data_IF_679978691299
#
_entry.id   IF_679978691299
#
_cell.length_a   1.000
_cell.length_b   1.000
_cell.length_c   1.000
_cell.angle_alpha   90.00
_cell.angle_beta   90.00
_cell.angle_gamma   90.00
#
_symmetry.space_group_name_H-M   'P 1'
#
loop_
_entity.id
_entity.type
_entity.pdbx_description
1 polymer ?
#
# COMPACT_ATOMS: atom_id res chain seq x y z
N UNK A 1 6.45 22.89 -5.43
CA UNK A 1 6.84 21.73 -4.63
C UNK A 1 8.52 21.95 -4.47
N UNK A 2 9.27 21.72 -3.26
CA UNK A 2 10.54 21.49 -2.93
C UNK A 2 10.66 19.88 -3.20
N UNK A 3 11.73 19.50 -3.67
CA UNK A 3 12.55 18.01 -3.46
C UNK A 3 12.41 17.16 -2.54
N UNK A 4 12.48 17.60 -1.37
CA UNK A 4 12.51 17.34 -0.04
C UNK A 4 11.34 16.71 0.69
N UNK A 5 9.97 17.03 -0.46
CA UNK A 5 8.54 16.59 0.61
C UNK A 5 8.16 15.03 -0.35
N UNK A 6 9.15 14.66 -1.46
CA UNK A 6 9.09 13.32 -2.20
C UNK A 6 9.94 12.50 -1.82
N UNK A 7 11.07 12.96 -1.05
CA UNK A 7 12.03 11.95 -0.86
C UNK A 7 12.53 11.94 0.75
N UNK A 8 11.69 12.04 1.29
CA UNK A 8 11.93 12.04 2.89
C UNK A 8 11.40 10.62 3.54
N UNK A 9 11.07 9.71 3.21
CA UNK A 9 11.06 8.66 3.61
C UNK A 9 12.43 7.87 2.99
N UNK A 10 13.43 7.29 4.15
CA UNK A 10 14.77 6.53 4.20
C UNK A 10 14.15 4.68 2.98
N UNK A 11 14.85 4.40 2.36
CA UNK A 11 14.57 3.02 2.20
C UNK A 11 15.19 1.61 2.98
N UNK A 12 14.34 0.96 3.69
CA UNK A 12 14.72 -0.20 4.28
C UNK A 12 14.32 -1.36 3.46
N UNK A 13 15.01 -2.40 3.77
CA UNK A 13 15.03 -3.93 3.00
C UNK A 13 14.17 -4.96 4.00
N UNK A 14 13.45 -5.47 3.89
CA UNK A 14 12.29 -6.55 4.57
C UNK A 14 13.47 -7.30 4.95
N UNK A 15 13.07 -7.34 6.52
CA UNK A 15 13.90 -8.41 7.31
C UNK A 15 13.08 -9.95 7.31
N UNK A 16 14.00 -10.64 6.97
CA UNK A 16 12.83 -12.14 7.27
C UNK A 16 12.87 -13.00 8.52
N UNK A 17 12.20 -12.53 9.57
CA UNK A 17 12.17 -13.17 10.42
C UNK A 17 10.42 -14.08 10.86
N UNK A 18 10.98 -15.24 11.65
CA UNK A 18 9.77 -16.31 12.31
C UNK A 18 8.65 -15.17 12.38
N UNK A 19 7.23 -15.57 12.21
CA UNK A 19 6.03 -15.09 13.38
C UNK A 19 5.66 -13.89 12.56
N UNK A 20 6.01 -13.19 11.90
CA UNK A 20 5.85 -11.91 10.76
C UNK A 20 4.40 -12.16 10.35
N UNK A 21 3.32 -11.76 10.41
CA UNK A 21 1.75 -11.39 10.01
C UNK A 21 1.80 -11.03 8.84
N UNK A 22 1.05 -11.25 7.85
CA UNK A 22 0.75 -10.14 6.89
C UNK A 22 0.65 -9.07 6.41
N UNK A 23 -0.16 -8.76 7.70
CA UNK A 23 -0.45 -7.04 8.02
C UNK A 23 1.15 -6.52 7.85
N UNK A 24 2.81 -6.69 8.93
CA UNK A 24 3.65 -6.39 9.29
C UNK A 24 4.43 -6.32 8.30
N UNK A 25 4.22 -7.59 6.95
CA UNK A 25 4.77 -7.22 6.01
C UNK A 25 4.58 -6.19 5.16
N UNK A 26 3.50 -6.50 5.21
CA UNK A 26 2.46 -5.29 3.96
C UNK A 26 3.27 -3.48 4.40
N UNK A 27 3.27 -3.38 5.61
CA UNK A 27 4.25 -2.13 6.22
C UNK A 27 5.65 -1.82 6.18
N UNK A 28 6.03 -3.23 6.14
CA UNK A 28 7.88 -3.26 5.74
C UNK A 28 7.41 -3.13 4.36
N UNK A 29 7.01 -3.50 3.45
CA UNK A 29 6.61 -3.25 1.88
C UNK A 29 6.49 -1.53 1.42
N UNK A 30 5.84 -0.85 2.02
CA UNK A 30 6.07 0.51 2.15
C UNK A 30 7.33 1.24 1.72
N UNK A 31 8.06 0.64 3.13
CA UNK A 31 9.25 1.48 2.97
C UNK A 31 10.84 0.60 1.97
N UNK A 32 9.90 0.02 1.38
CA UNK A 32 11.23 -0.57 0.19
C UNK A 32 10.77 0.13 -0.81
N UNK A 33 11.37 -0.12 -2.45
CA UNK A 33 11.67 0.26 -3.33
C UNK A 33 10.31 -0.37 -4.69
N UNK A 34 10.31 0.36 -5.46
CA UNK A 34 9.76 0.16 -6.71
C UNK A 34 8.18 -0.55 -6.48
N UNK A 35 7.19 -1.13 -6.40
CA UNK A 35 5.72 -1.92 -6.52
C UNK A 35 5.77 -1.75 -4.99
N UNK A 36 6.77 -2.62 -4.73
CA UNK A 36 6.44 -2.79 -2.71
C UNK A 36 5.67 -1.46 -1.77
N UNK A 37 6.70 -0.30 -2.53
CA UNK A 37 5.84 0.62 -1.88
C UNK A 37 5.11 1.16 -2.29
N UNK A 38 4.42 1.22 -3.41
CA UNK A 38 3.21 0.91 -3.77
C UNK A 38 2.07 0.39 -3.37
N UNK A 39 2.28 -0.94 -3.20
CA UNK A 39 1.41 -2.04 -2.25
C UNK A 39 1.04 -1.25 -0.83
N UNK A 40 1.94 -0.82 -0.22
CA UNK A 40 1.99 -0.14 0.91
C UNK A 40 0.97 0.88 0.79
N UNK A 41 1.65 1.74 0.33
CA UNK A 41 1.10 3.13 -0.33
C UNK A 41 -1.28 2.93 -0.13
N UNK A 42 -1.12 2.23 -1.31
CA UNK A 42 -2.79 1.98 -1.46
C UNK A 42 -3.26 1.32 -0.99
N UNK A 43 -2.63 0.16 -0.02
CA UNK A 43 -3.55 0.00 1.11
C UNK A 43 -4.03 0.83 2.44
N UNK A 44 -2.60 1.61 2.55
CA UNK A 44 -2.97 2.99 3.63
C UNK A 44 -4.16 3.84 3.47
N UNK A 45 -3.91 4.16 1.64
CA UNK A 45 -5.12 5.26 1.14
C UNK A 45 -6.35 4.42 1.38
N UNK A 46 -6.49 3.14 1.12
CA UNK A 46 -8.36 2.17 0.86
C UNK A 46 -8.60 1.89 2.00
N UNK A 47 -7.54 1.96 3.10
CA UNK A 47 -8.31 2.01 4.16
C UNK A 47 -8.81 2.87 5.33
N UNK A 48 -8.08 3.99 4.77
CA UNK A 48 -8.55 5.40 5.18
C UNK A 48 -9.71 6.17 4.50
N UNK A 49 -10.36 5.38 2.89
CA UNK A 49 -11.42 5.35 2.27
C UNK A 49 -12.63 4.51 3.30
N UNK A 50 -12.07 3.58 3.15
CA UNK A 50 -13.09 2.68 4.12
C UNK A 50 -13.57 2.94 5.32
N UNK A 51 -12.88 3.77 6.03
CA UNK A 51 -13.04 4.37 7.48
C UNK A 51 -13.55 5.64 7.47
N UNK A 52 -13.88 6.58 6.74
CA UNK A 52 -14.32 7.94 6.16
C UNK A 52 -15.63 7.45 5.80
N UNK A 53 -16.77 7.66 6.91
CA UNK A 53 -17.67 7.44 6.29
C UNK A 53 -18.41 8.43 5.45
N UNK A 54 -17.75 9.60 5.11
CA UNK A 54 -18.11 10.96 3.81
C UNK A 54 -17.51 10.75 2.61
N UNK A 55 -16.42 9.84 2.98
CA UNK A 55 -16.05 9.34 1.40
C UNK A 55 -16.70 8.27 0.43
N UNK A 56 -17.12 8.52 -0.24
CA UNK A 56 -17.72 7.81 -1.51
C UNK A 56 -16.75 7.13 -2.56
N UNK A 57 -16.48 5.57 -2.43
CA UNK A 57 -15.84 5.14 -3.40
C UNK A 57 -16.12 4.34 -4.54
N UNK A 58 -16.03 4.78 -5.75
CA UNK A 58 -16.02 4.79 -6.72
C UNK A 58 -15.02 3.65 -7.30
N UNK A 59 -15.53 2.52 -7.70
CA UNK A 59 -15.19 0.58 -7.75
C UNK A 59 -15.09 0.71 -9.29
N UNK A 60 -14.29 0.29 -10.29
CA UNK A 60 -14.42 0.14 -11.27
C UNK A 60 -13.28 -0.84 -11.73
N UNK A 61 -13.69 -1.87 -12.11
CA UNK A 61 -12.99 -3.16 -12.68
C UNK A 61 -12.64 -3.62 -14.30
N UNK A 62 -11.88 -4.57 -14.25
CA UNK A 62 -11.87 -5.28 -15.54
C UNK A 62 -12.23 -6.29 -15.97
N UNK A 63 -13.58 -6.28 -17.00
CA UNK A 63 -14.01 -7.68 -17.33
C UNK A 63 -13.35 -8.25 -16.62
N UNK A 64 -12.27 -8.85 -17.55
CA UNK A 64 -11.45 -9.79 -17.64
C UNK A 64 -11.03 -10.06 -16.40
N UNK A 65 -10.90 -9.75 -15.30
CA UNK A 65 -10.36 -9.57 -13.55
C UNK A 65 -11.92 -10.52 -12.62
N UNK A 66 -13.08 -10.52 -13.56
CA UNK A 66 -14.04 -11.27 -12.63
C UNK A 66 -14.20 -12.26 -12.87
N UNK A 67 -13.58 -13.11 -13.94
CA UNK A 67 -13.56 -14.30 -14.02
C UNK A 67 -12.31 -15.14 -13.24
N UNK A 68 -11.18 -14.57 -12.94
CA UNK A 68 -10.16 -14.63 -12.39
C UNK A 68 -9.80 -15.02 -10.73
N UNK A 69 -11.23 -15.51 -10.11
CA UNK A 69 -11.44 -15.70 -8.82
C UNK A 69 -10.92 -17.03 -8.35
#
# INVERSE_FOLDING_TARGET
MKKSDYLSKKLKAIEVKKGKSITQLLREMEKTGFQGRKLGEVVEVFERMIKDKQTTIFFGFAGSMSTTG
#
